data_IF_057378416769
#
_entry.id   IF_057378416769
#
_cell.length_a   1.000
_cell.length_b   1.000
_cell.length_c   1.000
_cell.angle_alpha   90.00
_cell.angle_beta   90.00
_cell.angle_gamma   90.00
#
_symmetry.space_group_name_H-M   'P 1'
#
loop_
_entity.id
_entity.type
_entity.pdbx_description
1 polymer ?
#
# COMPACT_ATOMS: atom_id res chain seq x y z
N UNK A 1 9.30 5.02 20.68
CA UNK A 1 8.13 5.16 20.17
C UNK A 1 7.98 3.74 18.76
N UNK A 2 6.92 3.62 18.43
CA UNK A 2 6.90 2.80 17.41
C UNK A 2 6.56 3.11 16.58
N UNK A 3 6.70 3.75 15.09
CA UNK A 3 5.53 4.06 14.23
C UNK A 3 5.14 2.74 12.97
N UNK A 4 3.63 3.45 12.44
CA UNK A 4 3.38 2.21 11.94
C UNK A 4 3.01 2.70 10.58
N UNK A 5 3.47 1.88 9.41
CA UNK A 5 3.22 2.07 8.15
C UNK A 5 2.33 1.08 7.99
N UNK A 6 1.77 1.53 6.69
CA UNK A 6 1.08 0.85 5.93
C UNK A 6 1.81 0.36 4.56
N UNK A 7 1.37 -0.50 4.35
CA UNK A 7 2.48 -0.83 2.54
C UNK A 7 0.87 -1.59 2.14
N UNK A 8 0.59 -1.28 0.87
CA UNK A 8 -0.78 -1.75 -0.02
C UNK A 8 0.08 -2.69 -0.84
N UNK A 9 -0.48 -3.70 -1.15
CA UNK A 9 0.18 -4.48 -2.53
C UNK A 9 1.00 -5.30 -1.83
N UNK A 10 1.30 -5.64 -0.35
CA UNK A 10 2.67 -6.01 0.22
C UNK A 10 2.50 -7.90 -0.53
N UNK A 11 1.68 -8.09 -0.77
CA UNK A 11 1.36 -9.85 -0.85
C UNK A 11 1.92 -9.86 -2.66
N UNK A 12 2.21 -8.90 -3.22
CA UNK A 12 2.55 -9.29 -4.46
C UNK A 12 4.16 -9.42 -4.30
N UNK A 13 4.43 -9.44 -5.82
CA UNK A 13 5.73 -10.02 -6.12
C UNK A 13 6.97 -9.14 -5.45
N UNK A 14 6.92 -7.03 -5.78
CA UNK A 14 7.79 -6.52 -5.58
C UNK A 14 7.20 -6.34 -3.77
N UNK A 15 6.29 -6.09 -3.26
CA UNK A 15 5.55 -5.98 -2.37
C UNK A 15 6.19 -6.75 -1.21
N UNK A 16 6.19 -8.28 -1.64
CA UNK A 16 6.34 -9.23 -0.44
C UNK A 16 7.78 -8.90 0.11
N UNK A 17 8.60 -8.41 -0.92
CA UNK A 17 10.23 -8.46 -0.79
C UNK A 17 10.39 -6.58 -0.08
N UNK A 18 9.48 -5.74 -0.49
CA UNK A 18 9.46 -4.73 0.75
C UNK A 18 9.05 -4.67 1.90
N UNK A 19 7.83 -5.51 2.14
CA UNK A 19 7.26 -5.64 3.53
C UNK A 19 8.57 -6.70 4.10
N UNK A 20 8.98 -7.90 4.20
CA UNK A 20 10.30 -8.49 4.01
C UNK A 20 11.06 -7.30 4.60
N UNK A 21 11.34 -6.92 4.06
CA UNK A 21 12.57 -6.13 4.19
C UNK A 21 12.43 -5.07 5.82
N UNK A 22 11.16 -4.41 5.56
CA UNK A 22 10.64 -3.48 6.65
C UNK A 22 10.92 -4.28 8.01
N UNK A 23 10.03 -5.64 7.75
CA UNK A 23 9.75 -6.75 9.23
C UNK A 23 10.56 -6.76 9.88
N UNK A 24 11.88 -7.15 9.08
CA UNK A 24 13.36 -8.06 9.49
C UNK A 24 14.25 -6.82 9.48
N UNK A 25 14.58 -5.85 9.10
CA UNK A 25 15.38 -4.77 9.17
C UNK A 25 15.45 -3.71 10.43
N UNK A 26 13.51 -3.22 10.37
CA UNK A 26 13.36 -2.22 11.34
C UNK A 26 12.49 -3.00 11.90
N UNK A 27 12.07 -3.86 13.22
CA UNK A 27 11.52 -4.61 13.90
C UNK A 27 10.94 -3.56 15.32
N UNK A 28 11.70 -1.91 15.02
CA UNK A 28 10.83 -0.75 15.58
C UNK A 28 9.46 -0.75 14.92
N UNK A 29 9.03 -0.55 14.02
CA UNK A 29 8.73 -0.64 12.70
C UNK A 29 7.59 -1.56 12.97
N UNK A 30 6.13 -1.03 12.98
CA UNK A 30 5.02 -2.07 13.08
C UNK A 30 4.36 -2.23 11.54
N UNK A 31 4.37 -2.84 10.85
CA UNK A 31 4.13 -2.88 9.28
C UNK A 31 2.69 -3.38 9.39
N UNK A 32 2.03 -2.64 8.52
CA UNK A 32 0.42 -3.06 8.39
C UNK A 32 0.01 -3.70 6.56
N UNK A 33 0.41 -5.24 6.32
CA UNK A 33 0.48 -5.49 4.81
C UNK A 33 -0.92 -5.01 4.40
N UNK A 34 -1.78 -4.32 3.64
CA UNK A 34 -3.03 -4.67 3.02
C UNK A 34 -2.86 -4.70 1.94
N UNK A 35 -3.62 -6.03 1.59
CA UNK A 35 -3.83 -6.07 -0.11
C UNK A 35 -5.32 -7.25 -0.15
N UNK A 36 -5.83 -6.79 -1.23
CA UNK A 36 -7.17 -7.34 -1.49
C UNK A 36 -6.57 -8.46 -1.90
N UNK A 37 -5.68 -9.28 -2.38
CA UNK A 37 -5.53 -10.57 -2.64
C UNK A 37 -5.95 -11.48 -3.92
N UNK A 38 -5.87 -10.18 -5.10
CA UNK A 38 -6.54 -9.90 -6.11
C UNK A 38 -5.19 -11.57 -6.82
N UNK A 39 -6.12 -11.94 -8.25
CA UNK A 39 -4.80 -12.50 -8.94
C UNK A 39 -2.83 -12.90 -8.90
N UNK A 40 -2.84 -11.45 -8.06
CA UNK A 40 -1.06 -11.26 -8.36
C UNK A 40 -0.72 -11.08 -6.37
N UNK A 41 -2.31 -11.83 -5.91
CA UNK A 41 -1.44 -11.89 -4.40
C UNK A 41 -1.37 -13.21 -3.57
N UNK A 42 -0.37 -13.51 -3.47
CA UNK A 42 0.04 -14.54 -2.65
C UNK A 42 0.99 -14.81 -0.96
N UNK A 43 -0.14 -14.82 -0.33
CA UNK A 43 0.58 -14.72 1.08
C UNK A 43 1.79 -16.02 1.38
N UNK A 44 1.37 -16.79 0.56
CA UNK A 44 3.05 -17.75 0.52
C UNK A 44 4.19 -16.91 0.59
N UNK A 45 4.35 -15.43 0.03
CA UNK A 45 5.82 -15.24 -0.30
C UNK A 45 6.22 -14.46 0.87
N UNK A 46 4.92 -14.18 2.37
CA UNK A 46 5.23 -13.95 3.37
C UNK A 46 5.29 -15.08 4.41
N UNK A 47 5.53 -15.84 4.06
CA UNK A 47 5.32 -17.39 5.12
C UNK A 47 6.28 -17.04 6.39
N UNK A 48 7.68 -16.58 6.00
CA UNK A 48 8.81 -16.71 6.72
C UNK A 48 8.14 -15.18 7.94
N UNK A 49 7.54 -14.24 7.45
CA UNK A 49 7.78 -13.23 8.78
C UNK A 49 6.03 -12.78 8.90
N UNK A 50 5.14 -14.07 8.78
CA UNK A 50 4.04 -13.86 8.72
C UNK A 50 3.59 -14.24 10.83
N UNK A 51 4.10 -14.31 11.35
CA UNK A 51 4.32 -14.71 12.96
C UNK A 51 5.20 -13.56 13.42
N UNK A 52 6.08 -12.34 12.82
CA UNK A 52 6.52 -11.46 13.70
C UNK A 52 5.88 -10.56 13.98
N UNK A 53 6.09 -10.30 15.92
CA UNK A 53 5.36 -9.37 16.59
C UNK A 53 5.27 -7.88 15.68
N UNK A 54 5.74 -7.92 14.87
CA UNK A 54 5.85 -6.36 14.19
C UNK A 54 5.22 -6.72 13.33
N UNK A 55 4.28 -7.28 12.41
CA UNK A 55 4.12 -7.49 10.98
C UNK A 55 2.13 -7.61 11.47
N UNK A 56 1.53 -7.21 11.14
CA UNK A 56 -0.02 -7.33 10.76
C UNK A 56 -0.37 -7.65 8.96
N UNK A 57 -1.03 -8.82 8.97
CA UNK A 57 -2.31 -8.64 7.22
C UNK A 57 -3.44 -8.20 7.78
N UNK A 58 -4.42 -7.24 6.69
CA UNK A 58 -5.16 -6.76 6.80
C UNK A 58 -6.11 -7.36 4.84
N UNK A 59 -6.60 -7.63 4.98
CA UNK A 59 -7.64 -7.81 3.80
C UNK A 59 -8.44 -6.75 3.46
N UNK A 60 -8.30 -6.32 2.38
CA UNK A 60 -8.70 -4.96 2.73
C UNK A 60 -8.59 -4.71 0.86
N UNK A 61 -9.56 -3.57 0.21
CA UNK A 61 -9.62 -3.20 -1.21
C UNK A 61 -9.08 -1.63 -0.74
N UNK A 62 -8.21 -1.17 -1.02
CA UNK A 62 -7.55 0.17 -0.97
C UNK A 62 -8.57 1.62 -1.50
N UNK A 63 -9.50 0.67 -1.78
CA UNK A 63 -10.68 1.79 -2.42
C UNK A 63 -11.85 1.88 -1.47
N UNK A 64 -11.75 0.90 -0.70
CA UNK A 64 -12.59 0.90 0.34
C UNK A 64 -12.17 2.04 1.21
N UNK A 65 -12.59 3.46 1.39
CA UNK A 65 -12.07 4.43 2.14
C UNK A 65 -12.19 4.77 3.69
N UNK A 66 -13.36 3.75 3.82
CA UNK A 66 -13.83 4.05 5.56
C UNK A 66 -13.26 2.60 6.31
N UNK A 67 -12.57 1.55 5.56
CA UNK A 67 -12.10 0.61 5.97
C UNK A 67 -10.42 1.37 6.30
N UNK A 68 -9.89 1.93 5.31
CA UNK A 68 -8.70 2.65 5.30
C UNK A 68 -8.49 3.52 6.40
N UNK A 69 -9.65 4.13 6.45
CA UNK A 69 -9.90 5.40 7.73
C UNK A 69 -9.83 4.80 8.49
N UNK A 70 -10.46 3.73 9.08
CA UNK A 70 -10.66 2.85 10.19
C UNK A 70 -9.48 2.36 10.75
N UNK A 71 -8.50 1.99 9.25
CA UNK A 71 -7.19 1.11 10.27
C UNK A 71 -6.26 1.98 10.39
N UNK A 72 -6.38 3.46 9.84
CA UNK A 72 -4.99 4.37 9.90
C UNK A 72 -5.66 4.89 11.60
N UNK A 73 -6.39 4.82 11.75
CA UNK A 73 -6.80 5.30 13.25
C UNK A 73 -6.12 4.24 14.45
N UNK A 74 -6.53 3.15 14.13
CA UNK A 74 -6.54 1.94 14.69
C UNK A 74 -4.76 1.72 15.10
N UNK A 75 -4.40 1.74 14.04
CA UNK A 75 -2.76 1.39 13.93
C UNK A 75 -1.82 2.31 14.22
N UNK A 76 -2.20 4.00 14.45
CA UNK A 76 -1.85 5.07 14.47
C UNK A 76 -1.02 5.11 13.17
N UNK A 77 -1.53 5.48 12.13
CA UNK A 77 -0.30 5.05 11.17
C UNK A 77 0.57 6.39 11.06
N UNK A 78 1.58 6.02 10.58
CA UNK A 78 2.31 7.64 10.39
C UNK A 78 3.32 7.42 8.87
N UNK A 79 2.66 6.58 8.01
CA UNK A 79 3.32 6.41 6.62
C UNK A 79 2.95 5.38 6.14
N UNK A 80 2.75 5.63 4.35
CA UNK A 80 1.94 4.75 3.99
C UNK A 80 2.86 4.74 2.16
N UNK A 81 3.28 3.27 1.74
CA UNK A 81 4.09 3.24 0.79
C UNK A 81 2.91 2.46 0.28
N UNK A 82 2.21 2.93 -0.96
CA UNK A 82 1.59 2.56 -2.09
C UNK A 82 1.69 1.24 -3.06
N UNK A 83 1.54 0.40 -2.81
CA UNK A 83 2.02 -0.59 -4.26
C UNK A 83 1.19 -1.44 -4.98
N UNK A 84 -0.19 -0.56 -4.95
CA UNK A 84 -1.20 -1.71 -5.18
C UNK A 84 -2.13 -1.56 -6.18
N UNK A 85 -1.28 -0.45 -7.00
CA UNK A 85 -1.47 -0.48 -8.47
C UNK A 85 -1.62 -1.68 -9.67
N UNK A 86 -3.09 -1.97 -10.38
CA UNK A 86 -2.42 -2.92 -11.05
C UNK A 86 -1.51 -2.90 -12.15
N UNK A 87 -0.39 -3.70 -12.53
CA UNK A 87 0.70 -3.50 -13.38
C UNK A 87 0.77 -4.33 -14.48
N UNK A 88 -0.22 -5.14 -14.25
CA UNK A 88 0.06 -6.06 -15.56
C UNK A 88 -0.65 -5.81 -17.09
N UNK A 89 0.01 -5.21 -18.01
CA UNK A 89 -0.33 -4.58 -18.92
C UNK A 89 -1.64 -5.82 -19.59
N UNK A 90 -1.22 -6.61 -19.79
CA UNK A 90 -2.30 -8.03 -20.54
C UNK A 90 -3.44 -7.60 -19.47
N UNK A 91 -3.83 -7.05 -18.13
CA UNK A 91 -5.16 -6.46 -17.60
C UNK A 91 -5.81 -5.67 -18.23
N UNK A 92 -4.51 -4.93 -18.10
CA UNK A 92 -4.95 -3.47 -18.29
C UNK A 92 -5.67 -3.27 -19.99
N UNK A 93 -5.07 -3.89 -20.76
CA UNK A 93 -5.77 -4.06 -22.17
C UNK A 93 -7.26 -4.43 -22.53
N UNK A 94 -7.21 -5.81 -21.35
CA UNK A 94 -8.41 -6.34 -21.10
C UNK A 94 -9.76 -5.33 -20.59
N UNK A 95 -9.28 -5.26 -19.53
CA UNK A 95 -10.23 -4.24 -18.56
C UNK A 95 -9.63 -2.75 -18.22
N UNK A 96 -10.10 -1.88 -19.34
CA UNK A 96 -9.23 -1.00 -19.15
C UNK A 96 -10.07 -0.18 -17.84
N UNK A 97 -11.06 -0.13 -17.64
CA UNK A 97 -12.16 0.48 -16.42
C UNK A 97 -11.40 0.13 -15.05
N UNK A 98 -12.11 -1.56 -15.21
CA UNK A 98 -10.91 -1.80 -13.87
C UNK A 98 -9.62 -1.47 -13.15
N UNK A 99 -8.84 -1.62 -14.32
CA UNK A 99 -7.03 -1.17 -13.76
C UNK A 99 -7.38 0.47 -13.53
N UNK A 100 -7.74 1.13 -14.20
CA UNK A 100 -8.19 2.73 -13.85
C UNK A 100 -8.99 3.06 -12.94
N UNK A 101 -9.85 2.23 -12.59
CA UNK A 101 -10.52 2.85 -11.03
C UNK A 101 -9.59 2.08 -9.91
N UNK A 102 -8.75 0.78 -9.98
CA UNK A 102 -7.88 0.66 -8.84
C UNK A 102 -6.48 1.69 -8.70
N UNK A 103 -6.36 2.06 -9.99
CA UNK A 103 -5.11 3.14 -9.90
C UNK A 103 -5.53 4.35 -9.41
N UNK A 104 -6.61 4.98 -9.80
CA UNK A 104 -7.07 6.25 -9.68
C UNK A 104 -7.52 6.00 -8.20
N UNK A 105 -8.93 5.79 -8.12
CA UNK A 105 -9.74 5.68 -6.93
C UNK A 105 -8.96 4.74 -5.70
N UNK A 106 -8.06 3.82 -6.02
CA UNK A 106 -7.74 3.07 -4.80
C UNK A 106 -6.49 4.68 -4.65
N UNK A 107 -5.42 5.02 -5.48
CA UNK A 107 -5.00 6.12 -4.46
C UNK A 107 -5.27 7.27 -3.74
N UNK A 108 -6.54 8.00 -4.56
CA UNK A 108 -7.67 9.07 -4.28
C UNK A 108 -8.16 8.63 -2.78
N UNK A 109 -8.90 7.37 -2.79
CA UNK A 109 -9.28 6.99 -1.27
C UNK A 109 -8.21 6.79 0.08
N UNK A 110 -6.73 6.30 -0.63
CA UNK A 110 -6.36 5.90 0.22
C UNK A 110 -5.93 7.21 0.77
N UNK A 111 -5.43 8.23 -0.18
CA UNK A 111 -4.74 9.81 0.04
C UNK A 111 -5.68 10.55 0.78
N UNK A 112 -6.83 10.33 0.81
CA UNK A 112 -7.72 11.38 1.65
C UNK A 112 -7.96 10.47 2.67
N UNK A 113 -8.03 9.03 3.18
CA UNK A 113 -8.07 8.46 4.56
C UNK A 113 -7.01 8.94 5.25
N UNK A 114 -5.55 9.06 4.51
CA UNK A 114 -4.29 9.80 4.98
C UNK A 114 -4.62 11.11 5.38
N UNK A 115 -4.83 11.81 4.59
CA UNK A 115 -5.06 13.24 5.00
C UNK A 115 -6.18 13.56 6.41
N UNK A 116 -7.48 12.85 6.45
CA UNK A 116 -8.22 13.28 6.83
C UNK A 116 -8.20 12.68 8.76
N UNK A 117 -7.03 11.54 8.74
CA UNK A 117 -6.43 11.41 9.79
C UNK A 117 -5.22 12.22 10.19
N UNK A 118 -4.55 12.40 9.83
CA UNK A 118 -3.30 13.26 10.00
C UNK A 118 -3.67 14.65 10.14
N UNK A 119 -4.95 15.14 9.72
CA UNK A 119 -4.99 16.31 10.34
C UNK A 119 -6.10 16.41 11.27
N UNK A 120 -6.81 15.31 11.55
CA UNK A 120 -7.05 14.95 12.99
C UNK A 120 -5.77 15.38 13.96
N UNK A 121 -4.99 14.86 14.51
CA UNK A 121 -3.87 15.04 14.58
C UNK A 121 -3.50 16.58 15.31
N UNK A 122 -2.62 16.48 16.60
CA UNK A 122 -2.10 17.75 16.85
C UNK A 122 -0.83 18.36 16.08
N UNK A 123 -0.32 17.17 15.75
CA UNK A 123 1.04 17.45 15.13
C UNK A 123 0.83 17.37 13.29
N UNK A 124 -0.61 16.99 12.96
CA UNK A 124 -1.11 16.86 11.64
C UNK A 124 -0.03 16.15 10.98
N UNK A 125 0.82 16.58 9.77
CA UNK A 125 1.99 16.33 8.96
C UNK A 125 3.24 15.96 9.21
N UNK A 126 3.61 16.37 10.55
CA UNK A 126 4.66 16.44 10.87
C UNK A 126 5.01 14.65 11.30
N UNK A 127 6.10 14.39 10.79
CA UNK A 127 6.68 13.12 10.70
C UNK A 127 5.93 12.12 10.15
N UNK A 128 5.06 12.65 9.03
CA UNK A 128 3.81 12.09 7.90
C UNK A 128 4.97 11.57 6.71
N UNK A 129 4.46 10.53 6.10
CA UNK A 129 5.21 9.99 5.08
C UNK A 129 4.34 9.30 4.29
N UNK A 130 3.80 9.40 3.03
CA UNK A 130 3.14 9.08 2.03
C UNK A 130 3.89 9.22 0.28
N UNK A 131 4.45 7.59 0.16
CA UNK A 131 4.74 7.04 -0.99
C UNK A 131 4.06 6.49 -2.00
N UNK A 132 4.23 6.88 -3.47
CA UNK A 132 3.27 6.10 -4.03
C UNK A 132 4.53 6.01 -5.24
N UNK A 133 4.57 4.30 -5.10
CA UNK A 133 4.89 3.79 -6.11
C UNK A 133 4.63 3.23 -7.73
N UNK A 134 5.19 4.12 -8.58
CA UNK A 134 4.60 4.19 -10.13
C UNK A 134 5.45 3.11 -10.44
N UNK A 135 4.41 2.44 -11.73
CA UNK A 135 5.02 2.22 -12.83
C UNK A 135 5.90 2.46 -13.83
N UNK A 136 6.74 2.08 -14.62
CA UNK A 136 6.47 2.50 -16.39
C UNK A 136 5.36 2.32 -16.50
N UNK A 137 4.36 1.98 -16.69
CA UNK A 137 3.00 1.85 -17.52
C UNK A 137 2.61 3.44 -17.03
N UNK A 138 2.80 3.84 -16.15
CA UNK A 138 1.73 5.22 -16.07
C UNK A 138 2.57 6.52 -17.03
N UNK A 139 3.70 6.10 -17.39
CA UNK A 139 4.37 7.38 -18.21
C UNK A 139 4.14 6.88 -19.93
N UNK A 140 3.84 5.19 -19.72
CA UNK A 140 3.54 4.94 -21.25
C UNK A 140 4.86 4.24 -21.17
N UNK A 141 5.23 4.28 -22.92
CA UNK A 141 6.48 3.53 -24.08
C UNK A 141 6.83 5.03 -23.69
N UNK A 142 8.17 4.75 -22.75
CA UNK A 142 9.31 5.79 -22.96
C UNK A 142 10.02 5.54 -24.65
N UNK A 143 10.17 6.67 -24.69
CA UNK A 143 10.24 7.43 -26.15
C UNK A 143 11.51 7.58 -26.19
N UNK A 144 12.10 7.55 -26.97
CA UNK A 144 14.05 7.85 -27.35
C UNK A 144 13.80 9.40 -27.48
N UNK A 145 13.09 10.25 -28.25
CA UNK A 145 12.83 11.43 -28.44
C UNK A 145 12.49 12.51 -27.36
N UNK A 146 11.97 12.26 -26.36
CA UNK A 146 11.26 12.74 -25.34
C UNK A 146 12.83 13.23 -24.35
#
# INVERSE_FOLDING_TARGET
>A
MRRSIIITGGAGFIGSHVVRLFVTKYPEYRIINVDKLTYAGNLENLRDIENSPNYRFVKADVCDFDAMHSLMQEEKVDGVIHLAAESHVDRSIKDPFTFARTNVLGTLSLLQAARLYWESLPEKYEGKRFYHISTDEVYGALEMNR
#
